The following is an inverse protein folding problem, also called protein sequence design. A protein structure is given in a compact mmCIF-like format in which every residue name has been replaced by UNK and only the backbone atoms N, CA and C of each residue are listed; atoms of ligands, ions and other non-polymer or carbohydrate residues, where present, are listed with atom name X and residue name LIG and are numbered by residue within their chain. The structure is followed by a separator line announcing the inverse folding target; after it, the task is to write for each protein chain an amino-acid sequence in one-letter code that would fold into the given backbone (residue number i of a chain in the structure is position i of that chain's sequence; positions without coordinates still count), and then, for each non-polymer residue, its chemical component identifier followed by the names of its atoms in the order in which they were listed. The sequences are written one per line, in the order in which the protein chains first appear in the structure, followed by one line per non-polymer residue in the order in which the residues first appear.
data_IF_876303863630
#
_entry.id   IF_876303863630
#
_cell.length_a   1.000
_cell.length_b   1.000
_cell.length_c   1.000
_cell.angle_alpha   90.00
_cell.angle_beta   90.00
_cell.angle_gamma   90.00
#
_symmetry.space_group_name_H-M   'P 1'
#
loop_
_entity.id
_entity.type
_entity.pdbx_description
1 polymer ?
#
# COMPACT_ATOMS: atom_id res chain seq x y z
N UNK A 1 10.37 -4.76 -42.35
CA UNK A 1 10.18 -4.92 -41.06
C UNK A 1 9.24 -4.03 -40.36
N UNK A 2 8.08 -4.01 -40.16
CA UNK A 2 7.05 -3.06 -39.57
C UNK A 2 7.86 -2.80 -38.29
N UNK A 3 7.89 -1.81 -38.27
CA UNK A 3 7.81 -1.11 -36.52
C UNK A 3 7.08 -1.50 -35.93
N UNK A 4 7.24 -2.45 -34.94
CA UNK A 4 6.31 -2.38 -34.07
C UNK A 4 6.33 -1.32 -33.01
N UNK A 5 4.61 -1.03 -33.15
CA UNK A 5 4.53 0.46 -32.12
C UNK A 5 4.64 -0.36 -31.20
N UNK A 6 5.27 0.16 -29.50
CA UNK A 6 5.97 0.10 -28.70
C UNK A 6 4.76 -0.50 -27.47
N UNK A 7 4.68 -1.86 -27.75
CA UNK A 7 3.63 -2.67 -26.83
C UNK A 7 3.58 -2.00 -25.52
N UNK A 8 4.89 -1.90 -24.91
CA UNK A 8 5.29 -2.06 -23.45
C UNK A 8 4.31 -0.21 -23.42
N UNK A 9 4.78 0.66 -24.10
CA UNK A 9 4.19 1.87 -23.65
C UNK A 9 2.93 2.06 -23.76
N UNK A 10 2.13 1.27 -25.27
CA UNK A 10 0.65 1.53 -25.63
C UNK A 10 0.16 1.06 -24.23
N UNK A 11 0.20 -0.57 -23.49
CA UNK A 11 -0.55 -1.14 -22.87
C UNK A 11 0.00 -0.60 -21.64
N UNK A 12 0.90 -0.58 -21.24
CA UNK A 12 1.09 -0.76 -20.03
C UNK A 12 1.58 0.98 -18.95
N UNK A 13 2.27 1.74 -20.07
CA UNK A 13 2.32 2.84 -19.54
C UNK A 13 0.91 4.12 -20.38
N UNK A 14 0.52 4.04 -21.07
CA UNK A 14 -0.90 4.40 -21.37
C UNK A 14 -2.05 5.01 -20.40
N UNK A 15 -2.81 4.21 -19.89
CA UNK A 15 -3.60 4.62 -18.81
C UNK A 15 -2.64 5.40 -17.56
N UNK A 16 -1.41 5.33 -17.41
CA UNK A 16 -0.94 6.11 -16.61
C UNK A 16 -0.19 7.32 -16.88
N UNK A 17 -0.23 7.65 -18.16
CA UNK A 17 0.78 8.62 -19.13
C UNK A 17 -0.07 9.76 -19.32
N UNK A 18 -1.14 9.36 -19.98
CA UNK A 18 -2.12 10.18 -20.41
C UNK A 18 -3.42 10.71 -19.73
N UNK A 19 -3.29 11.96 -19.64
CA UNK A 19 -4.24 12.85 -18.92
C UNK A 19 -5.75 12.38 -19.14
N UNK A 20 -6.17 11.49 -18.37
CA UNK A 20 -7.42 11.57 -18.83
C UNK A 20 -8.33 12.31 -18.12
N UNK A 21 -8.55 13.54 -19.16
CA UNK A 21 -9.72 14.55 -18.98
C UNK A 21 -9.53 16.00 -18.40
N UNK A 22 -8.63 16.75 -19.45
CA UNK A 22 -8.78 17.83 -19.23
C UNK A 22 -8.84 18.36 -21.41
N UNK A 23 -9.83 18.59 -21.68
CA UNK A 23 -10.32 19.26 -22.85
C UNK A 23 -9.20 20.22 -23.74
N UNK A 24 -9.08 19.84 -24.48
CA UNK A 24 -7.95 20.50 -25.94
C UNK A 24 -8.26 22.08 -25.88
N UNK A 25 -6.97 22.43 -24.88
CA UNK A 25 -6.32 23.94 -25.04
C UNK A 25 -5.28 24.15 -24.58
N UNK A 26 -4.35 24.69 -25.39
CA UNK A 26 -3.39 25.43 -24.87
C UNK A 26 -1.91 25.06 -24.64
N UNK A 27 -1.20 24.91 -25.80
CA UNK A 27 -0.11 25.59 -26.07
C UNK A 27 0.52 25.94 -25.50
N UNK A 28 2.08 25.86 -24.97
CA UNK A 28 3.31 26.53 -23.98
C UNK A 28 3.17 26.28 -22.61
N UNK A 29 3.83 24.89 -22.30
CA UNK A 29 4.75 24.45 -21.35
C UNK A 29 5.76 23.86 -21.31
N UNK A 30 6.70 23.29 -22.83
CA UNK A 30 7.81 23.11 -23.13
C UNK A 30 9.08 22.92 -21.94
N UNK A 31 9.08 22.62 -21.01
CA UNK A 31 10.10 22.43 -20.05
C UNK A 31 9.58 22.23 -18.87
N UNK A 32 9.59 20.87 -18.12
CA UNK A 32 8.81 20.74 -16.51
C UNK A 32 8.86 19.16 -16.68
N UNK A 33 8.65 18.71 -17.61
CA UNK A 33 7.81 17.40 -17.84
C UNK A 33 8.57 15.86 -17.04
N UNK A 34 9.54 16.15 -17.16
CA UNK A 34 10.13 14.56 -17.10
C UNK A 34 10.40 14.10 -15.41
N UNK A 35 10.09 15.34 -14.63
CA UNK A 35 10.05 14.80 -12.72
C UNK A 35 8.91 14.14 -12.89
N UNK A 36 8.07 15.21 -13.60
CA UNK A 36 6.16 14.90 -13.50
C UNK A 36 5.82 13.16 -14.04
N UNK A 37 6.48 13.00 -15.11
CA UNK A 37 7.03 11.77 -15.61
C UNK A 37 7.21 10.59 -15.00
N UNK A 38 8.34 10.39 -14.33
CA UNK A 38 8.91 9.95 -13.47
C UNK A 38 7.97 9.59 -12.24
N UNK A 39 7.32 10.16 -11.71
CA UNK A 39 6.74 10.39 -10.41
C UNK A 39 5.92 9.90 -10.45
N UNK A 40 4.35 10.12 -11.89
CA UNK A 40 3.40 9.11 -12.22
C UNK A 40 3.86 7.61 -12.78
N UNK A 41 4.95 7.17 -13.10
CA UNK A 41 5.67 5.78 -13.41
C UNK A 41 5.99 5.04 -11.70
N UNK A 42 6.54 5.68 -11.07
CA UNK A 42 6.88 5.41 -9.98
C UNK A 42 5.65 5.47 -8.95
N UNK A 43 4.54 6.19 -9.58
CA UNK A 43 3.09 5.78 -8.46
C UNK A 43 2.22 4.44 -9.04
N UNK A 44 2.70 4.24 -10.66
CA UNK A 44 2.53 3.15 -10.64
C UNK A 44 2.99 2.34 -10.81
N UNK A 45 4.19 1.85 -10.31
CA UNK A 45 4.65 0.97 -9.53
C UNK A 45 4.56 0.63 -8.05
N UNK A 46 3.92 1.59 -7.53
CA UNK A 46 3.72 1.29 -6.62
C UNK A 46 2.13 1.08 -6.23
N UNK A 47 1.50 1.45 -7.44
CA UNK A 47 0.14 0.56 -6.88
C UNK A 47 0.00 -1.10 -7.57
N UNK A 48 0.60 -1.45 -8.46
CA UNK A 48 1.05 -2.36 -8.81
C UNK A 48 1.59 -3.53 -7.90
N UNK A 49 2.69 -3.03 -7.22
CA UNK A 49 3.26 -3.57 -6.21
C UNK A 49 2.60 -3.59 -5.18
N UNK A 50 1.73 -2.76 -4.56
CA UNK A 50 0.79 -2.62 -3.62
C UNK A 50 -0.45 -3.52 -3.74
N UNK A 51 -1.00 -3.99 -4.80
CA UNK A 51 -2.02 -5.10 -5.24
C UNK A 51 -1.29 -6.44 -5.68
N UNK A 52 0.06 -6.96 -5.44
CA UNK A 52 0.56 -7.47 -5.71
C UNK A 52 0.70 -8.47 -3.53
N UNK A 53 1.35 -7.20 -3.13
CA UNK A 53 1.42 -7.40 -1.51
C UNK A 53 0.09 -7.60 -0.94
N UNK A 54 -1.36 -6.82 -1.26
CA UNK A 54 -2.46 -7.49 -0.50
C UNK A 54 -3.10 -8.70 -0.81
N UNK A 55 -2.40 -9.20 -2.28
CA UNK A 55 -3.43 -10.54 -2.45
C UNK A 55 -2.30 -11.70 -2.04
N UNK A 56 -1.05 -11.19 -1.58
CA UNK A 56 -0.14 -12.79 -0.66
C UNK A 56 -0.70 -13.32 -0.05
N UNK A 57 -1.72 -12.84 0.94
CA UNK A 57 -2.43 -13.91 1.87
C UNK A 57 -3.67 -14.43 1.76
N UNK A 58 -4.05 -15.88 1.91
CA UNK A 58 -5.55 -15.88 2.13
C UNK A 58 -5.70 -15.84 3.32
N UNK A 59 -7.31 -15.67 4.00
CA UNK A 59 -7.73 -15.92 5.43
C UNK A 59 -9.24 -16.62 5.13
N UNK A 60 -9.04 -17.72 6.09
CA UNK A 60 -10.33 -18.86 5.64
C UNK A 60 -10.63 -19.01 7.25
N UNK A 61 -12.21 -18.72 7.18
CA UNK A 61 -12.60 -18.89 8.53
C UNK A 61 -12.81 -17.90 9.21
N UNK A 62 -12.30 -16.35 8.54
CA UNK A 62 -12.65 -14.95 9.36
C UNK A 62 -14.31 -14.78 9.64
N UNK A 63 -14.38 -14.10 10.73
CA UNK A 63 -16.26 -13.73 11.32
C UNK A 63 -16.36 -12.89 9.83
N UNK A 64 -18.06 -13.23 9.49
CA UNK A 64 -18.27 -12.16 8.56
C UNK A 64 -18.62 -10.99 8.94
N UNK A 65 -18.52 -10.53 10.16
CA UNK A 65 -18.28 -8.89 10.72
C UNK A 65 -16.69 -8.45 9.95
N UNK A 66 -15.74 -9.56 9.66
CA UNK A 66 -14.18 -8.64 9.11
C UNK A 66 -13.88 -9.14 7.54
N UNK A 67 -13.94 -7.63 7.25
CA UNK A 67 -13.38 -7.58 5.97
C UNK A 67 -11.88 -7.55 5.32
N UNK A 68 -11.50 -8.66 5.15
CA UNK A 68 -9.93 -9.09 4.80
C UNK A 68 -9.83 -8.76 4.14
N UNK A 69 -9.64 -7.27 2.90
CA UNK A 69 -9.31 -6.58 2.04
C UNK A 69 -8.49 -5.44 3.26
N UNK A 70 -9.28 -5.31 4.27
CA UNK A 70 -9.41 -4.24 5.47
C UNK A 70 -8.16 -4.68 6.35
N UNK A 71 -8.20 -5.30 6.67
CA UNK A 71 -6.74 -6.26 7.31
C UNK A 71 -5.72 -6.25 6.95
N UNK A 72 -5.49 -6.94 5.58
CA UNK A 72 -4.52 -7.03 4.25
C UNK A 72 -3.96 -5.98 4.56
N UNK A 73 -4.83 -4.24 4.23
CA UNK A 73 -4.57 -3.13 3.98
C UNK A 73 -3.56 -2.90 5.51
N UNK A 74 -4.28 -2.78 6.54
CA UNK A 74 -3.93 -2.44 7.60
C UNK A 74 -2.35 -3.08 8.13
N UNK A 75 -2.21 -4.55 7.75
CA UNK A 75 -0.74 -5.37 8.14
C UNK A 75 0.04 -4.45 7.00
N UNK A 76 0.03 -4.57 5.70
CA UNK A 76 0.47 -3.88 5.17
C UNK A 76 1.11 -2.35 5.21
N UNK A 77 0.32 -1.47 5.87
CA UNK A 77 0.54 -0.29 6.16
C UNK A 77 1.12 -0.14 7.14
N UNK A 78 0.89 -0.59 8.28
CA UNK A 78 1.21 -0.21 9.66
C UNK A 78 1.39 -1.44 10.78
N UNK A 79 2.01 -2.72 9.73
CA UNK A 79 2.63 -3.69 10.36
C UNK A 79 1.26 -4.80 11.71
N UNK A 80 0.85 -3.41 11.72
CA UNK A 80 0.01 -4.20 12.90
C UNK A 80 -1.58 -3.75 12.78
N UNK A 81 -2.33 -5.20 13.07
CA UNK A 81 -3.92 -5.16 13.62
C UNK A 81 -3.91 -5.66 15.00
N UNK A 82 -5.38 -5.84 15.54
CA UNK A 82 -5.75 -6.07 16.27
C UNK A 82 -7.16 -6.84 16.36
N UNK A 83 -7.02 -7.79 16.82
CA UNK A 83 -8.16 -8.69 16.52
C UNK A 83 -9.06 -8.93 18.33
N UNK A 84 -10.24 -8.69 18.29
CA UNK A 84 -10.94 -8.53 19.50
C UNK A 84 -12.10 -8.82 19.56
N UNK A 85 -13.10 -9.26 20.69
CA UNK A 85 -14.19 -9.07 20.33
C UNK A 85 -14.99 -7.78 21.01
N UNK A 86 -15.92 -7.46 20.50
CA UNK A 86 -16.58 -5.67 21.18
C UNK A 86 -18.10 -6.29 21.44
N UNK A 87 -18.02 -5.95 22.66
CA UNK A 87 -19.14 -6.12 23.28
C UNK A 87 -20.56 -5.54 22.83
N UNK A 88 -19.72 -4.27 22.64
CA UNK A 88 -20.80 -2.75 22.42
C UNK A 88 -21.48 -3.15 21.48
N UNK A 89 -20.46 -4.17 20.07
CA UNK A 89 -21.29 -4.00 18.56
C UNK A 89 -21.50 -5.26 18.92
N UNK A 90 -21.31 -6.38 19.71
CA UNK A 90 -21.61 -7.76 19.72
C UNK A 90 -20.76 -8.21 18.55
N UNK A 91 -19.81 -8.12 17.87
CA UNK A 91 -18.94 -8.78 16.71
C UNK A 91 -17.64 -8.90 17.15
N UNK A 92 -17.17 -9.40 16.16
CA UNK A 92 -15.54 -9.83 16.24
C UNK A 92 -15.08 -8.47 15.26
N UNK A 93 -14.01 -7.70 15.84
CA UNK A 93 -13.54 -6.67 14.73
C UNK A 93 -11.69 -7.01 14.99
N UNK A 94 -11.06 -6.65 13.62
CA UNK A 94 -9.78 -6.29 13.26
C UNK A 94 -9.28 -4.94 12.74
N UNK A 95 -9.21 -4.30 13.75
CA UNK A 95 -8.59 -2.54 13.77
C UNK A 95 -7.55 -2.53 14.06
N UNK A 96 -6.70 -1.49 12.96
CA UNK A 96 -5.28 -0.73 12.93
C UNK A 96 -5.68 -0.54 14.74
N UNK A 97 -4.24 -0.51 15.37
CA UNK A 97 -3.73 -0.38 16.29
C UNK A 97 -2.59 -0.07 16.82
N UNK A 98 -2.15 0.65 17.77
CA UNK A 98 -0.57 1.08 18.36
C UNK A 98 -0.78 0.47 19.69
N UNK A 99 0.80 0.10 20.12
CA UNK A 99 0.91 -0.63 21.07
C UNK A 99 1.46 0.53 22.76
N UNK A 100 0.44 0.29 23.67
CA UNK A 100 -0.22 0.96 24.81
C UNK A 100 0.84 0.30 25.91
N UNK A 101 0.64 0.71 26.79
CA UNK A 101 1.28 0.39 28.94
C UNK A 101 2.08 0.02 28.61
N UNK A 102 3.20 -0.12 27.76
CA UNK A 102 4.69 -0.46 28.37
C UNK A 102 4.79 -1.58 27.17
N UNK A 103 6.10 -2.13 27.36
CA UNK A 103 6.05 -3.77 26.93
C UNK A 103 6.35 -4.90 28.04
N UNK A 104 6.36 -5.74 27.82
CA UNK A 104 6.89 -6.97 28.73
C UNK A 104 8.70 -7.16 28.14
N UNK A 105 9.24 -8.60 28.76
CA UNK A 105 10.48 -8.72 28.72
C UNK A 105 10.78 -9.36 27.46
N UNK A 106 10.03 -9.52 26.54
CA UNK A 106 10.27 -9.60 25.18
C UNK A 106 9.78 -8.39 24.39
N UNK A 107 9.54 -7.67 24.58
CA UNK A 107 9.31 -6.33 23.98
C UNK A 107 7.81 -6.07 22.95
N UNK A 108 6.34 -7.30 23.41
CA UNK A 108 5.21 -7.26 23.23
C UNK A 108 4.99 -6.01 24.13
N UNK A 109 3.73 -5.16 23.54
CA UNK A 109 2.92 -4.43 24.38
C UNK A 109 2.19 -4.78 24.81
N UNK A 110 1.58 -4.51 26.38
CA UNK A 110 1.27 -4.91 27.34
C UNK A 110 -0.45 -4.27 27.59
N UNK A 111 -1.21 -3.32 26.39
CA UNK A 111 -1.81 -3.22 26.07
C UNK A 111 -1.79 -2.48 24.50
N UNK A 112 -3.02 -2.41 24.05
CA UNK A 112 -2.80 -1.39 23.15
C UNK A 112 -4.34 -0.80 22.33
N UNK A 113 -4.09 0.26 21.92
CA UNK A 113 -5.55 1.17 21.45
C UNK A 113 -5.77 0.95 19.75
N UNK A 114 -7.19 0.12 19.42
CA UNK A 114 -7.57 0.42 18.39
C UNK A 114 -8.29 1.03 17.86
N UNK A 115 -8.23 1.71 16.55
CA UNK A 115 -8.82 3.04 16.16
C UNK A 115 -9.67 2.59 14.89
N UNK A 116 -11.20 2.80 14.84
CA UNK A 116 -11.49 1.95 13.97
C UNK A 116 -11.63 3.23 12.76
N UNK A 117 -12.79 4.13 12.51
CA UNK A 117 -13.30 5.50 11.26
C UNK A 117 -13.49 6.20 12.39
N UNK A 118 -13.08 7.65 11.89
CA UNK A 118 -12.59 8.56 12.30
C UNK A 118 -13.08 9.14 13.89
N UNK A 119 -14.33 8.37 14.66
CA UNK A 119 -14.85 8.90 16.04
C UNK A 119 -14.33 7.71 16.89
N UNK A 120 -13.82 6.41 16.59
CA UNK A 120 -14.07 4.88 17.42
C UNK A 120 -12.77 4.97 17.62
N UNK A 121 -12.36 5.20 19.15
CA UNK A 121 -11.06 4.81 19.45
C UNK A 121 -11.17 3.39 20.75
N UNK A 122 -10.63 2.64 21.06
CA UNK A 122 -10.72 1.80 22.31
C UNK A 122 -9.44 1.29 22.87
N UNK A 123 -9.34 1.05 24.06
CA UNK A 123 -8.04 0.85 24.84
C UNK A 123 -8.37 -0.62 25.07
N UNK A 124 -7.40 -1.47 25.00
CA UNK A 124 -7.34 -3.11 24.95
C UNK A 124 -6.35 -3.55 25.60
N UNK A 125 -6.51 -4.52 26.68
CA UNK A 125 -5.59 -4.55 27.42
C UNK A 125 -4.62 -6.01 26.74
N UNK A 126 -3.37 -6.62 26.45
CA UNK A 126 -3.25 -7.64 25.81
C UNK A 126 -3.63 -9.09 25.99
N UNK A 127 -4.38 -9.27 27.63
CA UNK A 127 -5.16 -10.29 27.02
C UNK A 127 -6.72 -10.23 27.20
N UNK A 128 -7.10 -8.86 26.31
CA UNK A 128 -8.30 -9.77 26.28
C UNK A 128 -8.22 -8.91 24.18
N UNK A 129 -6.98 -9.10 23.99
CA UNK A 129 -7.16 -8.98 22.23
C UNK A 129 -5.91 -9.64 21.90
N UNK A 130 -6.06 -9.95 20.24
CA UNK A 130 -4.99 -11.08 19.61
C UNK A 130 -4.28 -9.57 18.83
N UNK A 131 -3.00 -9.52 19.09
CA UNK A 131 -2.06 -8.78 17.92
C UNK A 131 -2.08 -9.44 16.61
N UNK A 132 -2.22 -9.18 15.21
CA UNK A 132 -1.85 -9.84 14.27
C UNK A 132 -0.73 -8.81 14.04
N UNK A 133 0.62 -9.46 13.31
CA UNK A 133 1.63 -8.22 12.91
C UNK A 133 1.95 -8.89 11.34
N UNK A 134 2.16 -8.02 10.72
CA UNK A 134 2.44 -8.49 9.15
C UNK A 134 3.46 -9.13 8.82
N UNK A 135 4.42 -9.36 9.86
CA UNK A 135 5.97 -9.70 9.35
C UNK A 135 6.94 -9.84 10.68
N UNK A 136 8.00 -11.07 11.03
CA UNK A 136 8.28 -11.03 12.39
C UNK A 136 9.20 -9.76 12.61
N UNK A 137 9.54 -8.81 11.93
CA UNK A 137 10.09 -7.44 12.55
C UNK A 137 9.47 -6.40 12.82
N UNK A 138 7.89 -6.66 12.33
CA UNK A 138 7.05 -5.83 12.95
C UNK A 138 7.34 -4.08 12.25
N UNK A 139 7.93 -4.42 11.00
CA UNK A 139 7.71 -3.20 10.00
C UNK A 139 6.95 -3.46 9.08
N UNK A 140 6.34 -2.37 8.22
CA UNK A 140 5.47 -1.88 7.43
C UNK A 140 6.04 -2.40 5.78
N UNK A 141 5.33 -3.27 5.29
CA UNK A 141 5.91 -3.50 3.67
C UNK A 141 5.88 -2.23 2.70
N UNK A 142 4.87 -1.25 3.30
CA UNK A 142 5.29 -0.35 2.51
C UNK A 142 5.99 0.98 1.84
N UNK A 143 7.32 0.75 2.81
CA UNK A 143 8.71 1.57 2.60
C UNK A 143 9.31 0.79 1.66
N UNK A 144 9.01 -0.68 1.63
CA UNK A 144 9.97 -1.15 0.82
C UNK A 144 9.18 -1.46 -0.78
N UNK A 145 8.34 -1.76 -0.83
CA UNK A 145 7.31 -1.11 -1.65
C UNK A 145 7.70 0.26 -2.67
N UNK A 146 7.97 1.14 -1.94
CA UNK A 146 8.08 2.50 -2.35
C UNK A 146 9.75 2.48 -2.97
N UNK A 147 10.45 1.88 -2.28
CA UNK A 147 11.94 1.63 -2.80
C UNK A 147 12.16 0.97 -3.97
N UNK A 148 11.74 0.14 -3.99
CA UNK A 148 11.77 -0.52 -5.31
C UNK A 148 10.80 0.15 -6.57
N UNK A 149 9.39 0.78 -6.20
CA UNK A 149 8.87 1.58 -7.23
C UNK A 149 9.94 2.40 -7.62
N UNK A 150 10.68 3.10 -7.05
CA UNK A 150 11.54 4.54 -7.10
C UNK A 150 12.42 3.91 -8.21
N UNK A 151 13.36 2.47 -7.90
CA UNK A 151 14.02 2.13 -8.52
C UNK A 151 13.89 1.73 -9.68
N UNK A 152 12.65 1.31 -9.90
CA UNK A 152 11.92 0.38 -10.83
C UNK A 152 11.98 1.73 -12.20
N UNK A 153 10.86 2.92 -11.81
CA UNK A 153 10.56 4.26 -12.70
C UNK A 153 12.49 4.45 -12.78
N UNK A 154 13.15 4.20 -12.36
CA UNK A 154 14.83 4.75 -12.84
C UNK A 154 15.53 3.87 -13.57
N UNK A 155 15.04 2.54 -14.14
CA UNK A 155 15.53 2.02 -14.46
C UNK A 155 14.81 1.81 -15.74
N UNK A 156 13.44 1.73 -15.87
CA UNK A 156 12.66 2.34 -17.26
C UNK A 156 12.98 3.71 -17.90
N UNK A 157 13.59 4.65 -17.31
CA UNK A 157 13.99 5.86 -18.00
C UNK A 157 15.23 5.99 -18.20
N UNK A 158 16.22 5.14 -17.72
CA UNK A 158 17.63 4.58 -18.35
C UNK A 158 17.40 4.05 -19.42
N UNK A 159 16.52 3.01 -19.73
CA UNK A 159 16.27 1.92 -20.94
C UNK A 159 15.56 3.17 -21.87
N UNK A 160 14.42 3.96 -21.60
CA UNK A 160 13.91 4.79 -22.79
C UNK A 160 15.29 5.69 -23.41
N UNK A 161 16.02 6.50 -22.43
CA UNK A 161 16.85 7.23 -22.91
C UNK A 161 18.27 6.10 -24.23
N UNK A 162 18.46 5.14 -23.52
CA UNK A 162 19.19 3.92 -24.49
C UNK A 162 18.77 4.10 -25.94
N UNK A 163 17.04 3.67 -25.96
CA UNK A 163 16.24 3.71 -26.93
C UNK A 163 16.37 4.67 -27.45
N UNK A 164 15.78 5.99 -27.43
CA UNK A 164 16.31 7.04 -28.05
C UNK A 164 17.52 7.75 -28.68
N UNK A 165 18.74 6.90 -27.89
CA UNK A 165 19.72 7.60 -28.61
C UNK A 165 20.36 6.04 -29.42
N UNK A 166 20.10 4.98 -29.67
CA UNK A 166 20.07 4.56 -30.69
C UNK A 166 19.57 4.67 -32.38
#
# INVERSE_FOLDING_TARGET
MSRDGDFVAETVYSPFTEDTGATRARSRRKRGNTRTKKMRIARMYVRILTEMCMNRFKWDGLPESIDPRFLEWTLFRDALSVFYFDKEFNQYMALRASGRDGVNFYDNPTGFTAYGNQVFSKHLKADECVPIWANYMRLPDIDVVRIFADRLAEADRTVEIDIFAS
#
